data_IF_472857545415
#
_entry.id   IF_472857545415
#
_cell.length_a   1.000
_cell.length_b   1.000
_cell.length_c   1.000
_cell.angle_alpha   90.00
_cell.angle_beta   90.00
_cell.angle_gamma   90.00
#
_symmetry.space_group_name_H-M   'P 1'
#
loop_
_entity.id
_entity.type
_entity.pdbx_description
1 polymer ?
#
# COMPACT_ATOMS: atom_id res chain seq x y z
N UNK A 1 -8.79 5.45 -5.94
CA UNK A 1 -10.03 5.31 -4.61
C UNK A 1 -8.34 3.72 -3.61
N UNK A 2 -8.80 4.11 -2.36
CA UNK A 2 -8.12 2.95 -1.37
C UNK A 2 -8.95 1.36 -1.00
N UNK A 3 -8.53 0.81 -1.07
CA UNK A 3 -9.34 -0.37 -0.86
C UNK A 3 -7.98 -1.41 0.03
N UNK A 4 -8.64 -3.06 0.38
CA UNK A 4 -8.01 -3.82 1.14
C UNK A 4 -8.49 -5.11 0.46
N UNK A 5 -7.47 -6.23 0.24
CA UNK A 5 -8.11 -7.77 0.25
C UNK A 5 -7.16 -8.38 0.59
N UNK A 6 -7.26 -9.89 0.57
CA UNK A 6 -6.20 -10.72 0.71
C UNK A 6 -5.62 -10.48 2.68
N UNK A 7 -7.38 -9.80 3.72
CA UNK A 7 -7.36 -9.70 4.84
C UNK A 7 -6.50 -10.56 5.12
N UNK A 8 -5.72 -10.88 5.97
CA UNK A 8 -5.30 -12.14 7.11
C UNK A 8 -4.75 -11.34 8.38
N UNK A 9 -4.80 -12.53 9.31
CA UNK A 9 -3.95 -11.84 10.49
C UNK A 9 -2.98 -10.95 10.80
N UNK A 10 -1.69 -11.42 9.72
CA UNK A 10 -0.70 -10.54 9.81
C UNK A 10 -0.45 -9.87 8.83
N UNK A 11 -1.34 -9.74 7.92
CA UNK A 11 -0.83 -8.93 6.52
C UNK A 11 -2.30 -8.34 5.52
N UNK A 12 -2.05 -7.46 3.99
CA UNK A 12 -3.27 -7.70 3.75
C UNK A 12 -2.71 -6.74 2.57
N UNK A 13 -3.46 -6.78 1.09
CA UNK A 13 -2.83 -5.59 0.12
C UNK A 13 -4.34 -4.63 0.10
N UNK A 14 -3.01 -3.46 0.01
CA UNK A 14 -3.30 -2.38 -0.45
C UNK A 14 -3.62 -2.21 -1.88
N UNK A 15 -4.83 -1.72 -2.24
CA UNK A 15 -5.00 -1.31 -3.76
C UNK A 15 -5.21 0.11 -3.66
N UNK A 16 -4.16 0.59 -4.03
CA UNK A 16 -4.27 2.22 -4.90
C UNK A 16 -4.69 2.38 -6.15
N UNK A 17 -5.64 2.89 -6.59
CA UNK A 17 -5.78 3.44 -7.84
C UNK A 17 -6.39 5.21 -7.84
N UNK A 18 -5.46 5.57 -8.77
CA UNK A 18 -5.48 7.23 -9.20
C UNK A 18 -5.17 7.07 -10.25
N UNK A 19 -5.90 8.69 -11.20
CA UNK A 19 -5.58 8.81 -12.34
C UNK A 19 -4.13 9.95 -12.11
N UNK A 20 -4.12 10.19 -10.88
CA UNK A 20 -2.72 11.10 -10.84
C UNK A 20 -1.58 10.52 -10.71
N UNK A 21 -1.33 10.24 -11.33
CA UNK A 21 0.45 8.86 -11.71
C UNK A 21 1.69 9.95 -10.43
N UNK A 22 2.34 9.08 -10.51
CA UNK A 22 3.23 9.61 -9.19
C UNK A 22 3.41 9.19 -7.62
N UNK A 23 1.87 9.38 -7.41
CA UNK A 23 1.52 9.43 -5.96
C UNK A 23 1.96 8.27 -5.04
N UNK A 24 2.67 7.02 -5.77
CA UNK A 24 3.07 5.97 -5.07
C UNK A 24 3.52 6.05 -3.78
N UNK A 25 4.61 6.47 -4.17
CA UNK A 25 5.85 7.28 -2.56
C UNK A 25 4.88 7.74 -1.72
N UNK A 26 3.81 8.74 -2.34
CA UNK A 26 2.79 9.18 -0.61
C UNK A 26 2.45 8.24 -0.01
N UNK A 27 1.65 6.99 -0.64
CA UNK A 27 0.99 5.87 -0.07
C UNK A 27 1.76 5.28 0.85
N UNK A 28 3.02 4.97 0.66
CA UNK A 28 4.20 4.28 1.43
C UNK A 28 4.43 5.19 2.47
N UNK A 29 4.68 6.76 2.52
CA UNK A 29 4.49 7.26 3.68
C UNK A 29 3.23 7.69 4.72
N UNK A 30 1.88 7.28 4.06
CA UNK A 30 0.96 7.41 4.77
C UNK A 30 0.08 6.04 5.67
N UNK A 31 0.81 4.86 5.02
CA UNK A 31 1.44 3.33 5.74
C UNK A 31 2.02 3.64 7.09
N UNK A 32 3.28 3.92 6.49
CA UNK A 32 4.61 3.99 7.61
C UNK A 32 4.13 4.87 8.24
N UNK A 33 3.19 6.20 8.63
CA UNK A 33 3.08 6.65 9.52
C UNK A 33 1.80 6.34 10.49
N UNK A 34 0.92 5.55 9.65
CA UNK A 34 -0.29 4.15 10.47
C UNK A 34 0.68 3.53 11.39
N UNK A 35 1.67 2.73 10.87
CA UNK A 35 2.69 1.76 11.67
C UNK A 35 3.13 2.26 12.96
N UNK A 36 3.65 3.42 12.71
CA UNK A 36 3.94 4.64 13.96
C UNK A 36 3.43 5.27 15.00
N UNK A 37 1.94 5.44 14.78
CA UNK A 37 0.91 5.96 14.69
C UNK A 37 0.20 4.85 16.01
N UNK A 38 0.07 3.44 15.76
CA UNK A 38 -0.42 2.34 16.45
C UNK A 38 0.61 1.54 16.99
N UNK A 39 1.95 2.16 16.91
CA UNK A 39 2.91 1.44 17.74
C UNK A 39 3.32 0.16 17.08
N UNK A 40 2.67 -0.49 15.63
CA UNK A 40 2.62 -1.67 15.06
C UNK A 40 3.93 -1.45 14.26
N UNK A 41 4.93 -2.04 13.99
CA UNK A 41 5.90 -2.65 13.06
C UNK A 41 5.18 -2.55 11.38
N UNK A 42 5.57 -2.60 10.56
CA UNK A 42 4.86 -2.18 9.35
C UNK A 42 6.25 -2.52 8.63
N UNK A 43 6.08 -3.63 7.11
CA UNK A 43 6.45 -3.52 6.11
C UNK A 43 6.08 -3.54 5.11
N UNK A 44 6.35 -2.63 4.46
CA UNK A 44 5.35 -2.45 3.01
C UNK A 44 6.12 -2.34 1.69
N UNK A 45 5.55 -3.60 1.16
CA UNK A 45 6.25 -3.91 -0.53
C UNK A 45 5.51 -3.82 -1.43
N UNK A 46 5.76 -2.65 -2.45
CA UNK A 46 4.79 -2.38 -3.41
C UNK A 46 5.41 -3.60 -4.74
N UNK A 47 4.04 -4.23 -4.74
CA UNK A 47 4.41 -5.94 -5.48
C UNK A 47 3.83 -5.59 -7.14
N UNK A 48 2.87 -4.45 -7.08
CA UNK A 48 2.55 -4.28 -8.61
C UNK A 48 2.50 -2.73 -8.72
N UNK A 49 2.77 -2.37 -9.89
CA UNK A 49 3.43 -0.70 -10.19
C UNK A 49 2.38 -0.39 -11.35
N UNK A 50 2.12 0.73 -11.29
CA UNK A 50 1.25 0.95 -12.30
C UNK A 50 1.93 2.06 -13.17
N UNK A 51 3.09 2.57 -12.62
CA UNK A 51 4.40 2.64 -13.82
C UNK A 51 5.47 2.00 -14.97
N UNK A 52 4.76 0.42 -14.21
CA UNK A 52 5.42 -1.14 -14.70
C UNK A 52 4.25 -1.32 -15.87
N UNK A 53 3.10 -0.40 -15.93
CA UNK A 53 1.93 -1.07 -17.03
C UNK A 53 0.66 -1.81 -16.34
N UNK A 54 0.88 -2.21 -15.03
CA UNK A 54 -0.60 -2.53 -14.50
C UNK A 54 -1.33 -1.60 -14.04
N UNK A 55 -2.42 -1.61 -13.93
CA UNK A 55 -4.02 -1.08 -14.19
C UNK A 55 -3.43 0.02 -13.12
N UNK A 56 -3.26 -0.11 -11.85
CA UNK A 56 -3.29 0.59 -10.38
C UNK A 56 -2.18 -0.15 -9.42
N UNK A 57 -1.43 0.36 -8.35
CA UNK A 57 -0.54 0.24 -7.35
C UNK A 57 -1.50 -0.40 -6.47
N UNK A 58 -0.60 -1.98 -5.74
CA UNK A 58 -0.97 -2.72 -4.89
C UNK A 58 0.37 -2.89 -4.23
N UNK A 59 0.16 -2.38 -2.71
CA UNK A 59 1.37 -2.51 -1.45
C UNK A 59 0.42 -3.55 -1.03
N UNK A 60 1.75 -4.84 -0.40
CA UNK A 60 1.70 -5.99 0.13
C UNK A 60 1.90 -5.37 1.43
N UNK A 61 1.43 -4.91 2.73
CA UNK A 61 1.36 -4.96 3.92
C UNK A 61 1.67 -6.47 4.82
N UNK A 62 2.33 -5.88 6.06
CA UNK A 62 2.70 -7.01 7.14
C UNK A 62 2.49 -6.27 8.36
N UNK A 63 2.20 -6.68 9.34
CA UNK A 63 2.63 -6.02 10.82
C UNK A 63 2.30 -7.20 11.93
#
# INVERSE_FOLDING_TARGET
MITCTDIKEHSLNVHYETERPGLAPMVVGLLKGLGKRFNTPLTVRHTTKKSEGAPHDIFEVLF
#
